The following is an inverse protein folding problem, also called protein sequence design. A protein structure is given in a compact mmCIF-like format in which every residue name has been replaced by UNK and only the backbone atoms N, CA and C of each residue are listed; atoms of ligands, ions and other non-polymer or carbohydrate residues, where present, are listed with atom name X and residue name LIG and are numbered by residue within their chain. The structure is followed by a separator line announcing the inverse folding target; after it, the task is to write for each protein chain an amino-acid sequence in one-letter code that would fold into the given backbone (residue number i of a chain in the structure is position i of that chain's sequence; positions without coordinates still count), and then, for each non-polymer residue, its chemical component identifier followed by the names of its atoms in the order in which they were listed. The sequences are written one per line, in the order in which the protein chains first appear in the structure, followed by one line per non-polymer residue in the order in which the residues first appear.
data_IF_383641525742
#
_entry.id   IF_383641525742
#
_cell.length_a   1.000
_cell.length_b   1.000
_cell.length_c   1.000
_cell.angle_alpha   90.00
_cell.angle_beta   90.00
_cell.angle_gamma   90.00
#
_symmetry.space_group_name_H-M   'P 1'
#
loop_
_entity.id
_entity.type
_entity.pdbx_description
1 polymer ?
#
# COMPACT_ATOMS: atom_id res chain seq x y z
N UNK A 1 -1.97 -6.50 -21.29
CA UNK A 1 -2.44 -6.55 -20.00
C UNK A 1 -2.09 -5.13 -19.67
N UNK A 2 -2.64 -4.33 -19.15
CA UNK A 2 -2.38 -2.99 -18.73
C UNK A 2 -1.71 -2.90 -17.46
N UNK A 3 -0.75 -1.98 -17.15
CA UNK A 3 -0.11 -1.89 -16.01
C UNK A 3 -0.72 0.09 -15.68
N UNK A 4 -1.31 0.32 -14.35
CA UNK A 4 -2.17 1.61 -14.17
C UNK A 4 -1.22 2.26 -13.09
N UNK A 5 -0.67 3.79 -13.28
CA UNK A 5 -0.21 4.26 -12.42
C UNK A 5 -1.35 4.89 -11.66
N UNK A 6 -1.01 4.13 -10.42
CA UNK A 6 -2.07 5.05 -8.96
C UNK A 6 -1.55 6.37 -8.51
N UNK A 7 0.10 6.19 -8.89
CA UNK A 7 0.30 7.83 -8.18
C UNK A 7 1.52 7.61 -7.31
N UNK A 8 1.66 8.59 -6.46
CA UNK A 8 3.39 8.33 -5.93
C UNK A 8 3.15 8.11 -4.37
N UNK A 9 3.92 7.51 -3.82
CA UNK A 9 4.46 6.98 -2.51
C UNK A 9 5.28 8.07 -1.79
N UNK A 10 5.18 8.45 -0.19
CA UNK A 10 5.42 9.32 0.13
C UNK A 10 7.09 8.75 0.41
N UNK A 11 7.85 8.80 0.13
CA UNK A 11 9.31 8.37 0.08
C UNK A 11 10.05 8.78 1.64
N UNK A 12 9.60 10.04 1.87
CA UNK A 12 10.28 10.83 3.15
C UNK A 12 9.98 9.72 4.55
N UNK A 13 8.83 9.41 4.64
CA UNK A 13 8.58 8.06 5.56
C UNK A 13 8.86 6.64 5.74
N UNK A 14 9.48 6.25 3.96
CA UNK A 14 10.03 5.11 4.17
C UNK A 14 11.32 5.35 4.52
N UNK A 15 12.65 5.72 3.78
CA UNK A 15 13.71 6.08 3.62
C UNK A 15 14.90 5.75 4.45
N UNK A 16 13.71 6.05 6.16
CA UNK A 16 14.61 6.02 7.46
C UNK A 16 14.93 4.67 7.58
N UNK A 17 13.88 3.58 7.14
CA UNK A 17 14.33 1.97 7.52
C UNK A 17 14.45 1.27 6.31
N UNK A 18 13.95 1.28 5.12
CA UNK A 18 14.67 0.59 3.87
C UNK A 18 15.33 1.27 2.78
N UNK A 19 16.21 2.45 3.26
CA UNK A 19 17.02 3.45 2.57
C UNK A 19 16.31 4.10 1.58
N UNK A 20 16.97 3.99 -0.09
CA UNK A 20 16.51 5.22 -1.01
C UNK A 20 15.73 4.10 -2.04
N UNK A 21 14.68 4.47 -2.29
CA UNK A 21 13.52 4.01 -3.25
C UNK A 21 14.79 4.46 -4.78
N UNK A 22 14.12 3.22 -5.27
CA UNK A 22 14.40 3.94 -7.18
C UNK A 22 13.17 4.80 -7.82
N UNK A 23 12.19 4.50 -7.16
CA UNK A 23 11.35 5.90 -7.84
C UNK A 23 9.95 5.79 -6.52
N UNK A 24 9.95 7.08 -6.80
CA UNK A 24 8.20 7.27 -6.06
C UNK A 24 6.92 6.65 -6.72
N UNK A 25 6.85 6.42 -7.81
CA UNK A 25 5.82 5.86 -8.28
C UNK A 25 5.28 4.34 -8.39
N UNK A 26 3.78 4.20 -8.02
CA UNK A 26 2.96 2.66 -7.56
C UNK A 26 2.34 2.71 -8.63
N UNK A 27 2.27 1.63 -9.15
CA UNK A 27 1.68 0.84 -10.12
C UNK A 27 1.07 -0.55 -9.57
N UNK A 28 -0.21 -0.74 -10.63
CA UNK A 28 -1.42 -1.80 -9.82
C UNK A 28 -1.52 -2.12 -11.49
N UNK A 29 -1.84 -3.89 -11.75
CA UNK A 29 -2.07 -4.34 -12.57
C UNK A 29 -3.26 -4.48 -12.95
N UNK A 30 -3.76 -4.28 -14.11
CA UNK A 30 -5.51 -4.53 -14.27
C UNK A 30 -5.72 -6.01 -14.25
N UNK A 31 -4.68 -7.01 -14.38
CA UNK A 31 -5.02 -8.05 -13.63
C UNK A 31 -4.99 -8.20 -12.26
N UNK A 32 -4.48 -7.63 -11.58
CA UNK A 32 -4.66 -7.31 -10.27
C UNK A 32 -5.96 -6.83 -9.85
N UNK A 33 -6.57 -6.01 -10.32
CA UNK A 33 -7.61 -5.40 -10.08
C UNK A 33 -8.70 -6.16 -10.28
N UNK A 34 -8.72 -6.89 -11.83
CA UNK A 34 -10.04 -8.12 -12.13
C UNK A 34 -10.10 -8.97 -11.02
N UNK A 35 -9.17 -9.77 -10.37
CA UNK A 35 -8.81 -10.53 -9.92
C UNK A 35 -9.27 -10.45 -8.58
N UNK A 36 -9.44 -8.85 -7.83
CA UNK A 36 -9.72 -8.71 -6.54
C UNK A 36 -11.30 -8.08 -7.12
N UNK A 37 -11.78 -7.92 -7.90
CA UNK A 37 -12.93 -7.50 -8.47
C UNK A 37 -13.96 -8.30 -8.66
N UNK A 38 -13.33 -9.77 -8.80
CA UNK A 38 -14.30 -11.35 -9.13
C UNK A 38 -14.96 -11.08 -7.39
N UNK A 39 -13.82 -10.85 -6.71
CA UNK A 39 -14.02 -11.74 -5.00
C UNK A 39 -14.59 -10.29 -3.75
N UNK A 40 -14.34 -9.75 -4.22
CA UNK A 40 -14.27 -8.03 -3.61
C UNK A 40 -14.79 -6.97 -4.12
N UNK A 41 -16.11 -6.68 -5.33
CA UNK A 41 -15.81 -5.58 -6.00
C UNK A 41 -16.34 -4.32 -4.95
N UNK A 42 -16.71 -4.52 -4.03
CA UNK A 42 -16.77 -3.21 -3.02
C UNK A 42 -15.54 -2.92 -2.91
N UNK A 43 -14.39 -3.34 -2.71
CA UNK A 43 -12.81 -2.94 -1.82
C UNK A 43 -12.50 -2.42 -3.28
N UNK A 44 -12.92 -2.75 -4.24
CA UNK A 44 -12.21 -2.07 -5.84
C UNK A 44 -12.82 -0.81 -5.57
N UNK A 45 -13.81 -0.39 -5.62
CA UNK A 45 -14.79 0.87 -5.33
C UNK A 45 -13.63 1.68 -4.49
N UNK A 46 -13.34 1.55 -3.32
CA UNK A 46 -13.23 1.99 -2.43
C UNK A 46 -11.60 2.32 -3.18
N UNK A 47 -11.09 1.16 -3.45
CA UNK A 47 -9.58 1.56 -3.84
C UNK A 47 -9.78 2.75 -5.04
N UNK A 48 -10.79 2.63 -5.86
CA UNK A 48 -10.62 3.72 -6.82
C UNK A 48 -10.62 4.79 -6.27
N UNK A 49 -11.26 5.67 -5.23
CA UNK A 49 -11.82 6.55 -4.70
C UNK A 49 -10.68 7.18 -3.84
N UNK A 50 -9.89 6.00 -2.91
CA UNK A 50 -9.12 6.98 -2.15
C UNK A 50 -7.52 5.88 -2.64
N UNK A 51 -7.50 5.31 -3.28
CA UNK A 51 -6.16 4.52 -3.60
C UNK A 51 -4.83 5.63 -3.56
N UNK A 52 -5.09 6.37 -4.26
CA UNK A 52 -4.04 7.09 -4.23
C UNK A 52 -3.59 8.10 -3.16
N UNK A 53 -4.42 8.63 -2.98
CA UNK A 53 -4.24 9.33 -1.39
C UNK A 53 -4.01 8.56 -0.73
N UNK A 54 -4.52 6.82 0.07
CA UNK A 54 -3.98 5.89 0.37
C UNK A 54 -2.39 6.52 0.28
N UNK A 55 -1.23 6.02 -0.40
CA UNK A 55 -0.32 5.56 -0.66
C UNK A 55 0.69 7.39 -0.19
N UNK A 56 -0.10 8.23 -0.86
CA UNK A 56 0.84 9.31 -0.58
C UNK A 56 0.22 9.97 0.45
N UNK A 57 -0.12 9.76 0.99
CA UNK A 57 -0.73 10.33 2.82
C UNK A 57 -1.37 9.63 3.41
N UNK A 58 -0.98 7.70 3.88
CA UNK A 58 -1.48 7.12 4.75
C UNK A 58 -1.47 8.02 6.23
N UNK A 59 -2.78 7.24 7.20
CA UNK A 59 -2.61 7.88 8.20
C UNK A 59 -1.97 6.92 8.85
N UNK A 60 -1.39 5.58 8.14
CA UNK A 60 -0.72 4.62 9.51
C UNK A 60 -0.02 3.98 8.31
N UNK A 61 1.36 3.86 8.66
CA UNK A 61 2.68 2.92 7.99
C UNK A 61 3.19 1.44 8.57
N UNK A 62 2.62 1.30 7.67
CA UNK A 62 3.14 -0.16 8.55
C UNK A 62 4.22 -1.13 8.02
N UNK A 63 5.35 -1.70 8.50
CA UNK A 63 6.89 -2.81 7.55
C UNK A 63 5.79 -4.13 7.72
N UNK A 64 5.27 -5.02 6.49
CA UNK A 64 4.92 -6.25 6.83
C UNK A 64 6.33 -6.88 7.20
N UNK A 65 6.08 -7.60 8.35
CA UNK A 65 7.62 -8.22 8.89
C UNK A 65 7.61 -9.40 8.51
N UNK A 66 6.52 -10.14 7.99
CA UNK A 66 6.46 -11.60 6.61
C UNK A 66 6.99 -11.72 5.44
N UNK A 67 7.01 -10.10 4.36
CA UNK A 67 7.24 -9.96 3.13
C UNK A 67 8.42 -8.52 3.44
N UNK A 68 9.26 -9.12 3.46
CA UNK A 68 10.93 -8.11 2.78
C UNK A 68 10.08 -7.04 1.85
N UNK A 69 10.75 -5.62 2.22
CA UNK A 69 10.71 -4.93 0.66
C UNK A 69 9.20 -4.34 0.85
N UNK A 70 7.99 -4.89 1.66
CA UNK A 70 6.12 -4.78 1.32
C UNK A 70 5.99 -3.61 2.87
N UNK A 71 5.35 -2.54 2.66
CA UNK A 71 4.63 -1.93 3.25
C UNK A 71 2.89 -2.09 3.16
N UNK A 72 2.41 -1.69 4.22
CA UNK A 72 1.01 -1.18 4.56
C UNK A 72 0.53 -0.17 4.60
N UNK A 73 0.08 0.60 3.82
CA UNK A 73 -0.45 1.97 4.05
C UNK A 73 -1.97 1.74 3.83
N UNK A 74 -2.14 2.01 5.19
CA UNK A 74 -3.50 2.52 5.77
C UNK A 74 -4.04 3.91 5.68
N UNK A 75 -5.60 3.94 5.42
CA UNK A 75 -6.13 5.14 5.47
C UNK A 75 -7.65 4.78 6.17
N UNK A 76 -7.62 5.65 7.05
CA UNK A 76 -8.96 5.75 7.96
C UNK A 76 -10.45 6.27 7.07
N UNK A 77 -11.11 5.56 6.71
CA UNK A 77 -12.11 6.22 6.12
C UNK A 77 -13.49 6.31 6.81
N UNK A 78 -14.94 7.24 6.69
CA UNK A 78 -15.61 7.22 7.92
C UNK A 78 -16.18 5.82 8.16
N UNK A 79 -16.60 5.05 7.31
CA UNK A 79 -17.17 3.85 7.98
C UNK A 79 -16.07 2.22 7.66
N UNK A 80 -14.83 2.83 7.46
CA UNK A 80 -13.82 1.78 7.88
C UNK A 80 -12.52 2.11 7.31
N UNK A 81 -11.55 0.88 6.70
CA UNK A 81 -9.94 1.45 6.48
C UNK A 81 -9.82 0.92 5.57
N UNK A 82 -8.81 1.82 4.88
CA UNK A 82 -8.52 0.78 3.47
C UNK A 82 -7.42 0.69 3.74
N UNK A 83 -6.72 -0.50 3.32
CA UNK A 83 -5.29 -0.93 3.61
C UNK A 83 -4.74 -1.69 2.20
N UNK A 84 -3.90 -0.71 1.96
CA UNK A 84 -3.37 -0.99 0.33
C UNK A 84 -1.78 -1.37 0.76
N UNK A 85 -1.58 -2.61 0.36
CA UNK A 85 -0.41 -3.31 0.21
C UNK A 85 0.44 -3.36 -0.47
N UNK A 86 1.69 -2.58 -0.32
CA UNK A 86 2.58 -2.16 -1.51
C UNK A 86 3.93 -2.56 -1.55
N UNK A 87 4.32 -3.29 -2.13
CA UNK A 87 5.79 -4.31 -2.38
C UNK A 87 6.62 -2.95 -2.83
N UNK A 88 8.03 -2.04 -2.46
CA UNK A 88 8.43 -1.40 -2.86
C UNK A 88 9.81 -1.89 -3.57
N UNK A 89 10.32 -1.10 -4.22
CA UNK A 89 11.70 -1.45 -5.03
C UNK A 89 12.99 -0.29 -4.84
N UNK A 90 13.76 -1.36 -4.01
CA UNK A 90 14.84 -0.27 -3.40
C UNK A 90 15.90 0.51 -5.18
N UNK A 91 16.73 1.06 -4.86
CA UNK A 91 17.51 1.62 -5.68
C UNK A 91 18.68 0.66 -5.78
N UNK A 92 18.75 -0.22 -5.09
CA UNK A 92 19.78 -1.36 -5.53
C UNK A 92 18.77 -2.88 -6.30
N UNK A 93 17.45 -2.89 -6.93
CA UNK A 93 16.82 -3.25 -7.43
C UNK A 93 17.02 -2.95 -9.19
N UNK A 94 16.69 -4.13 -9.68
CA UNK A 94 16.16 -3.69 -11.00
C UNK A 94 15.71 -2.43 -11.96
N UNK A 95 16.51 -1.71 -12.34
CA UNK A 95 16.14 -0.45 -13.13
C UNK A 95 14.51 -0.34 -13.84
N UNK A 96 14.20 -1.34 -14.36
CA UNK A 96 13.14 -1.39 -14.93
C UNK A 96 11.56 -1.63 -13.59
N UNK A 97 12.10 -2.16 -12.91
CA UNK A 97 10.94 -2.21 -11.52
C UNK A 97 10.29 -1.05 -11.33
N UNK A 98 9.07 -0.77 -10.73
CA UNK A 98 8.21 0.05 -9.96
C UNK A 98 7.84 -0.50 -8.76
N UNK A 99 7.55 0.12 -8.01
CA UNK A 99 6.40 0.08 -6.63
C UNK A 99 5.12 -0.79 -7.25
N UNK A 100 4.54 -1.73 -6.38
CA UNK A 100 3.94 -2.56 -7.13
C UNK A 100 2.92 -2.99 -5.75
N UNK A 101 1.38 -2.23 -6.20
CA UNK A 101 0.04 -2.71 -4.86
C UNK A 101 -0.16 -4.18 -5.73
N UNK A 102 0.44 -5.11 -4.18
CA UNK A 102 0.37 -6.72 -4.11
C UNK A 102 -1.36 -6.66 -4.00
N UNK A 103 -2.45 -5.88 -3.60
CA UNK A 103 -3.52 -6.38 -2.85
C UNK A 103 -3.82 -5.41 -1.98
N UNK A 104 -5.24 -5.06 -2.18
CA UNK A 104 -6.05 -3.88 -1.09
C UNK A 104 -7.31 -4.07 -0.67
N UNK A 105 -7.83 -3.79 0.49
CA UNK A 105 -8.80 -4.60 1.28
C UNK A 105 -9.39 -3.65 2.38
N UNK A 106 -10.60 -3.91 2.73
CA UNK A 106 -10.81 -2.87 3.64
C UNK A 106 -10.48 -3.92 5.33
N UNK A 107 -10.07 -2.96 5.97
CA UNK A 107 -9.44 -3.69 7.12
C UNK A 107 -10.28 -3.27 8.58
N UNK A 108 -11.04 -3.89 9.44
CA UNK A 108 -11.52 -3.61 10.55
C UNK A 108 -10.81 -3.09 11.84
N UNK A 109 -11.69 -2.20 12.53
CA UNK A 109 -10.33 -1.51 13.32
C UNK A 109 -10.06 -3.00 14.45
N UNK A 110 -10.57 -3.60 14.78
CA UNK A 110 -10.01 -4.94 15.13
C UNK A 110 -8.84 -5.63 14.84
N UNK A 111 -8.97 -5.69 13.57
CA UNK A 111 -8.11 -6.56 12.75
C UNK A 111 -6.50 -5.51 12.39
N UNK A 112 -6.97 -4.63 12.39
CA UNK A 112 -5.84 -2.86 12.15
C UNK A 112 -5.32 -3.39 13.59
N UNK A 113 -5.79 -3.36 14.38
CA UNK A 113 -4.96 -2.91 15.76
C UNK A 113 -3.85 -4.21 16.19
N UNK A 114 -4.56 -5.45 15.48
CA UNK A 114 -3.78 -7.04 15.60
C UNK A 114 -2.58 -6.96 14.47
N UNK A 115 -2.57 -6.48 13.28
CA UNK A 115 -1.75 -6.14 12.15
C UNK A 115 -0.87 -4.88 12.73
N UNK A 116 -1.14 -4.08 13.44
CA UNK A 116 -0.53 -3.30 14.36
C UNK A 116 0.51 -3.89 15.11
N UNK A 117 -0.38 -4.95 16.05
CA UNK A 117 0.69 -5.14 17.06
C UNK A 117 1.77 -6.22 16.59
N UNK A 118 1.84 -6.92 15.36
CA UNK A 118 2.63 -7.90 14.62
C UNK A 118 3.52 -7.13 13.91
N UNK A 119 3.55 -5.99 13.49
CA UNK A 119 4.28 -5.29 12.38
C UNK A 119 4.89 -3.89 12.85
N UNK A 120 5.95 -3.79 12.15
CA UNK A 120 6.42 -1.97 13.00
C UNK A 120 6.25 -1.07 12.50
N UNK A 121 5.67 0.16 13.27
CA UNK A 121 5.11 0.95 12.94
C UNK A 121 5.89 2.11 12.52
N UNK A 122 6.25 2.85 10.88
CA UNK A 122 6.71 3.71 10.09
C UNK A 122 6.28 4.91 10.50
N UNK A 123 5.03 5.10 10.33
CA UNK A 123 4.56 6.43 10.45
C UNK A 123 2.98 6.41 11.05
N UNK A 124 2.64 7.26 12.07
CA UNK A 124 1.13 7.23 11.96
C UNK A 124 0.63 8.86 12.45
N UNK A 125 -0.57 9.35 11.94
CA UNK A 125 -0.95 10.33 11.83
C UNK A 125 -1.98 10.54 13.02
N UNK A 126 -1.73 9.67 14.10
CA UNK A 126 -2.70 9.60 15.33
C UNK A 126 -1.90 10.24 16.41
#
# INVERSE_FOLDING_TARGET
MGTLLLGEIESSLLQGYFGELRTKEVVVTEERMEHIRERHPEDVELFVLYGKETVLKPDILLVDEKHIGTVFAIKRLPETNLNVVVRLVMKTDRPDRKNSVMTFYRIRERNLKKLMEKNRLLYSRE
#
